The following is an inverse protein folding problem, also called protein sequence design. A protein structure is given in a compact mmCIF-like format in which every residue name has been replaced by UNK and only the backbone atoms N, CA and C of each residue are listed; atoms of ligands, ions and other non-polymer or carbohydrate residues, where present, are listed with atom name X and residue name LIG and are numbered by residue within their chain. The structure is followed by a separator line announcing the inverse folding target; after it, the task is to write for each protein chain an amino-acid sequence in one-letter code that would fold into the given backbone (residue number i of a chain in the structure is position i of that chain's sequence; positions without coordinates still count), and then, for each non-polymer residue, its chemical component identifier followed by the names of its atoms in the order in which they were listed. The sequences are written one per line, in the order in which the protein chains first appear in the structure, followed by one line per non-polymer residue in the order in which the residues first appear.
data_IF_858265463975
#
_entry.id   IF_858265463975
#
_cell.length_a   1.000
_cell.length_b   1.000
_cell.length_c   1.000
_cell.angle_alpha   90.00
_cell.angle_beta   90.00
_cell.angle_gamma   90.00
#
_symmetry.space_group_name_H-M   'P 1'
#
loop_
_entity.id
_entity.type
_entity.pdbx_description
1 polymer ?
#
# COMPACT_ATOMS: atom_id res chain seq x y z
N UNK A 1 52.58 -68.36 -84.29
CA UNK A 1 51.24 -67.55 -84.48
C UNK A 1 50.46 -68.06 -83.02
N UNK A 2 50.21 -67.26 -82.43
CA UNK A 2 48.98 -67.75 -80.92
C UNK A 2 49.64 -68.82 -79.87
N UNK A 3 49.78 -68.27 -79.06
CA UNK A 3 50.04 -69.13 -77.66
C UNK A 3 48.66 -68.26 -77.10
N UNK A 4 47.35 -69.67 -76.46
CA UNK A 4 46.43 -69.03 -75.88
C UNK A 4 46.87 -69.76 -74.18
N UNK A 5 46.79 -68.95 -73.51
CA UNK A 5 46.80 -69.13 -71.70
C UNK A 5 45.73 -68.62 -71.13
N UNK A 6 44.68 -70.13 -71.13
CA UNK A 6 43.79 -70.45 -70.63
C UNK A 6 43.74 -70.03 -69.02
N UNK A 7 43.35 -69.05 -68.47
CA UNK A 7 43.08 -68.44 -66.95
C UNK A 7 42.04 -68.95 -66.22
N UNK A 8 41.80 -70.21 -65.66
CA UNK A 8 41.11 -70.88 -65.18
C UNK A 8 41.52 -70.61 -63.58
N UNK A 9 39.96 -69.91 -63.44
CA UNK A 9 39.93 -69.01 -62.11
C UNK A 9 38.18 -68.73 -61.45
N UNK A 10 37.73 -68.02 -62.51
CA UNK A 10 36.15 -67.27 -62.36
C UNK A 10 34.68 -68.29 -62.36
N UNK A 11 34.17 -68.54 -60.85
CA UNK A 11 33.17 -69.25 -61.04
C UNK A 11 32.33 -68.92 -62.14
N UNK A 12 31.44 -69.84 -62.73
CA UNK A 12 30.47 -69.45 -63.78
C UNK A 12 29.21 -69.60 -63.43
N UNK A 13 28.77 -67.82 -63.18
CA UNK A 13 27.20 -67.65 -62.99
C UNK A 13 27.14 -66.35 -62.32
N UNK A 14 27.56 -65.54 -62.34
CA UNK A 14 27.31 -64.17 -61.56
C UNK A 14 27.34 -63.30 -63.11
N UNK A 15 26.34 -63.13 -63.01
CA UNK A 15 25.87 -61.89 -64.17
C UNK A 15 26.27 -60.55 -63.01
N UNK A 16 26.81 -59.50 -63.52
CA UNK A 16 26.71 -58.41 -62.75
C UNK A 16 25.81 -57.73 -62.99
N UNK A 17 24.90 -57.75 -61.20
CA UNK A 17 23.55 -56.65 -61.51
C UNK A 17 23.79 -55.25 -62.31
N UNK A 18 22.72 -54.60 -63.28
CA UNK A 18 22.75 -54.16 -63.95
C UNK A 18 22.84 -52.43 -62.95
N UNK A 19 23.86 -51.78 -63.37
CA UNK A 19 23.71 -50.11 -62.03
C UNK A 19 22.36 -49.85 -62.36
N UNK A 20 21.75 -50.00 -60.79
CA UNK A 20 20.37 -48.50 -60.70
C UNK A 20 20.72 -47.56 -61.38
N UNK A 21 20.08 -47.75 -62.93
CA UNK A 21 19.62 -46.49 -63.81
C UNK A 21 18.32 -45.69 -63.00
N UNK A 22 18.94 -44.53 -62.11
CA UNK A 22 17.73 -43.64 -61.75
C UNK A 22 17.43 -42.96 -62.93
N UNK A 23 16.26 -43.63 -63.75
CA UNK A 23 16.09 -42.32 -64.92
C UNK A 23 14.63 -41.63 -64.33
N UNK A 24 14.15 -40.66 -65.25
CA UNK A 24 13.04 -39.98 -64.92
C UNK A 24 11.78 -41.01 -65.19
N UNK A 25 11.91 -42.33 -65.88
CA UNK A 25 11.33 -43.75 -66.50
C UNK A 25 10.67 -44.30 -64.93
N UNK A 26 12.28 -44.31 -64.72
CA UNK A 26 12.41 -45.30 -63.41
C UNK A 26 12.55 -44.88 -61.78
N UNK A 27 11.77 -43.95 -61.36
CA UNK A 27 12.58 -42.95 -60.09
C UNK A 27 13.30 -44.07 -58.65
N UNK A 28 12.79 -45.26 -58.70
CA UNK A 28 13.60 -46.32 -57.52
C UNK A 28 12.68 -46.22 -56.35
N UNK A 29 10.88 -45.57 -56.57
CA UNK A 29 10.36 -45.72 -55.90
C UNK A 29 8.54 -46.34 -56.69
N UNK A 30 7.43 -47.09 -56.01
CA UNK A 30 6.72 -47.98 -56.50
C UNK A 30 5.54 -46.66 -56.88
N UNK A 31 5.69 -46.25 -58.60
CA UNK A 31 4.10 -44.92 -58.98
C UNK A 31 3.18 -45.80 -58.88
N UNK A 32 2.73 -47.06 -58.57
CA UNK A 32 1.65 -47.81 -59.30
C UNK A 32 0.41 -47.80 -57.68
N UNK A 33 0.73 -47.53 -56.84
CA UNK A 33 0.34 -48.22 -55.35
C UNK A 33 -0.90 -46.91 -55.52
N UNK A 34 -0.90 -45.77 -55.59
CA UNK A 34 -1.51 -44.68 -55.79
C UNK A 34 -3.03 -44.34 -55.97
N UNK A 35 -4.02 -44.61 -55.74
CA UNK A 35 -5.28 -44.29 -56.10
C UNK A 35 -6.12 -42.89 -55.87
N UNK A 36 -5.28 -42.32 -56.85
CA UNK A 36 -5.75 -40.58 -56.77
C UNK A 36 -7.31 -40.47 -56.67
N UNK A 37 -8.24 -41.44 -57.30
CA UNK A 37 -9.36 -41.16 -57.08
C UNK A 37 -10.12 -41.62 -55.72
N UNK A 38 -9.41 -42.05 -54.90
CA UNK A 38 -9.28 -42.33 -52.91
C UNK A 38 -9.06 -40.99 -52.24
N UNK A 39 -7.95 -40.85 -52.98
CA UNK A 39 -7.47 -39.68 -51.97
C UNK A 39 -7.81 -38.39 -52.79
N UNK A 40 -8.93 -38.59 -53.70
CA UNK A 40 -9.71 -37.08 -53.73
C UNK A 40 -10.83 -37.05 -53.36
N UNK A 41 -11.60 -38.42 -53.36
CA UNK A 41 -12.72 -38.07 -52.38
C UNK A 41 -12.41 -38.34 -50.83
N UNK A 42 -11.58 -39.07 -50.26
CA UNK A 42 -10.90 -38.66 -49.11
C UNK A 42 -10.71 -37.12 -48.71
N UNK A 43 -10.03 -36.07 -49.21
CA UNK A 43 -9.78 -34.60 -49.09
C UNK A 43 -11.11 -33.86 -49.51
N UNK A 44 -12.00 -34.61 -50.55
CA UNK A 44 -13.43 -33.87 -50.50
C UNK A 44 -13.74 -34.34 -49.61
N UNK A 45 -13.94 -34.94 -48.94
CA UNK A 45 -14.75 -36.06 -47.83
C UNK A 45 -14.65 -34.75 -46.34
N UNK A 46 -12.96 -34.69 -46.27
CA UNK A 46 -12.32 -34.26 -44.73
C UNK A 46 -12.92 -32.69 -45.20
N UNK A 47 -12.82 -31.82 -46.22
CA UNK A 47 -13.23 -30.84 -46.77
C UNK A 47 -14.26 -30.36 -46.30
N UNK A 48 -15.54 -31.21 -46.84
CA UNK A 48 -17.22 -31.23 -46.52
C UNK A 48 -16.92 -31.37 -44.87
N UNK A 49 -16.66 -32.00 -44.36
CA UNK A 49 -16.55 -32.30 -43.04
C UNK A 49 -16.13 -31.01 -41.90
N UNK A 50 -15.31 -30.80 -41.96
CA UNK A 50 -14.40 -29.08 -42.04
C UNK A 50 -15.75 -28.04 -41.47
N UNK A 51 -15.98 -28.04 -43.10
CA UNK A 51 -16.90 -27.12 -43.40
C UNK A 51 -18.19 -27.25 -42.03
N UNK A 52 -18.70 -28.54 -42.64
CA UNK A 52 -20.09 -28.92 -41.73
C UNK A 52 -19.78 -28.19 -40.78
N UNK A 53 -18.33 -28.99 -39.48
CA UNK A 53 -18.11 -28.52 -38.44
C UNK A 53 -17.83 -27.37 -38.35
N UNK A 54 -17.13 -26.41 -38.61
CA UNK A 54 -16.84 -25.02 -38.76
C UNK A 54 -18.30 -24.26 -38.74
N UNK A 55 -19.27 -24.63 -39.86
CA UNK A 55 -20.70 -23.76 -40.03
C UNK A 55 -21.87 -23.94 -38.18
N UNK A 56 -21.15 -25.27 -38.12
CA UNK A 56 -22.22 -25.93 -36.72
C UNK A 56 -21.31 -24.97 -35.70
N UNK A 57 -20.12 -24.98 -35.20
CA UNK A 57 -19.48 -23.91 -34.37
C UNK A 57 -19.51 -22.91 -34.59
N UNK A 58 -19.96 -22.24 -35.82
CA UNK A 58 -20.15 -20.47 -35.83
C UNK A 58 -21.43 -20.61 -35.60
N UNK A 59 -22.28 -21.20 -36.18
CA UNK A 59 -24.02 -20.73 -35.63
C UNK A 59 -24.24 -21.00 -34.45
N UNK A 60 -23.85 -22.49 -33.71
CA UNK A 60 -23.53 -22.76 -31.54
C UNK A 60 -22.76 -21.71 -30.89
N UNK A 61 -21.74 -21.49 -31.31
CA UNK A 61 -21.28 -20.27 -30.75
C UNK A 61 -21.64 -19.04 -30.98
N UNK A 62 -22.11 -18.58 -32.00
CA UNK A 62 -22.80 -17.24 -31.90
C UNK A 62 -24.40 -17.33 -31.51
N UNK A 63 -25.16 -18.55 -31.71
CA UNK A 63 -26.17 -18.43 -30.81
C UNK A 63 -26.09 -18.40 -29.19
N UNK A 64 -25.00 -18.84 -28.61
CA UNK A 64 -24.72 -19.06 -27.23
C UNK A 64 -23.98 -17.63 -26.51
N UNK A 65 -23.59 -16.71 -27.41
CA UNK A 65 -22.55 -15.86 -26.99
C UNK A 65 -23.95 -14.80 -27.34
N UNK A 66 -25.00 -15.05 -28.10
CA UNK A 66 -26.02 -13.78 -28.63
C UNK A 66 -27.04 -14.26 -26.80
N UNK A 67 -27.34 -15.30 -26.58
CA UNK A 67 -27.80 -15.52 -25.52
C UNK A 67 -27.37 -15.29 -24.23
N UNK A 68 -25.99 -15.33 -24.04
CA UNK A 68 -25.03 -14.63 -22.85
C UNK A 68 -24.99 -13.55 -22.72
N UNK A 69 -25.18 -13.23 -23.79
CA UNK A 69 -24.86 -11.22 -23.89
C UNK A 69 -26.44 -10.77 -23.32
N UNK A 70 -27.46 -11.66 -23.82
CA UNK A 70 -28.65 -10.85 -23.11
C UNK A 70 -29.12 -11.87 -21.46
N UNK A 71 -28.49 -12.01 -21.22
CA UNK A 71 -28.80 -12.56 -19.83
C UNK A 71 -27.56 -11.93 -18.80
N UNK A 72 -26.68 -11.24 -19.32
CA UNK A 72 -25.53 -10.76 -18.95
C UNK A 72 -26.36 -9.30 -18.84
N UNK A 73 -26.73 -8.92 -17.82
CA UNK A 73 -27.37 -7.42 -17.41
C UNK A 73 -26.68 -6.37 -18.17
N UNK A 74 -26.79 -5.24 -18.58
CA UNK A 74 -26.09 -4.15 -19.33
C UNK A 74 -24.87 -3.89 -18.03
N UNK A 75 -23.64 -3.96 -18.32
CA UNK A 75 -22.56 -4.16 -17.67
C UNK A 75 -22.52 -2.35 -16.63
N UNK A 76 -23.18 -3.32 -15.32
CA UNK A 76 -23.31 -2.14 -14.48
C UNK A 76 -21.98 -1.02 -13.88
N UNK A 77 -22.11 -0.12 -13.39
CA UNK A 77 -20.96 1.04 -13.26
C UNK A 77 -19.90 -0.04 -12.72
N UNK A 78 -19.59 -1.18 -12.12
CA UNK A 78 -19.17 -1.98 -11.28
C UNK A 78 -18.07 -2.90 -12.15
N UNK A 79 -18.90 -3.32 -13.29
CA UNK A 79 -18.31 -4.72 -14.81
C UNK A 79 -17.88 -4.07 -16.26
N UNK A 80 -18.07 -2.72 -16.00
CA UNK A 80 -18.46 -2.13 -17.54
C UNK A 80 -16.71 -1.98 -17.98
N UNK A 81 -15.92 -2.94 -17.44
CA UNK A 81 -14.39 -2.43 -17.73
C UNK A 81 -13.08 -3.41 -17.38
N UNK A 82 -13.54 -4.96 -17.29
CA UNK A 82 -12.79 -6.15 -17.35
C UNK A 82 -12.56 -6.52 -18.38
N UNK A 83 -12.83 -6.43 -19.71
CA UNK A 83 -12.60 -6.84 -21.01
C UNK A 83 -11.03 -6.56 -21.48
N UNK A 84 -10.69 -5.01 -21.09
CA UNK A 84 -9.02 -4.68 -20.96
C UNK A 84 -7.93 -5.42 -20.28
N UNK A 85 -6.93 -5.86 -20.37
CA UNK A 85 -6.32 -5.91 -19.22
C UNK A 85 -5.52 -4.74 -18.19
N UNK A 86 -6.01 -4.56 -17.05
CA UNK A 86 -5.38 -3.57 -16.47
C UNK A 86 -6.64 -2.16 -16.12
N UNK A 87 -7.80 -2.86 -16.35
CA UNK A 87 -8.86 -1.58 -16.48
C UNK A 87 -9.10 -1.50 -14.92
N UNK A 88 -9.93 -1.07 -14.10
CA UNK A 88 -10.48 -0.55 -13.20
C UNK A 88 -11.81 -0.50 -13.22
N UNK A 89 -12.75 -0.86 -12.00
CA UNK A 89 -13.96 -0.96 -11.87
C UNK A 89 -14.43 0.52 -12.19
N UNK A 90 -13.52 1.49 -12.27
CA UNK A 90 -14.59 2.98 -12.59
C UNK A 90 -14.30 2.95 -13.99
N UNK A 91 -13.24 2.58 -14.76
CA UNK A 91 -12.81 3.01 -16.06
C UNK A 91 -11.43 3.99 -16.16
N UNK A 92 -10.94 4.13 -15.31
CA UNK A 92 -9.79 4.26 -15.24
C UNK A 92 -8.53 3.47 -15.61
N UNK A 93 -7.73 3.98 -16.84
CA UNK A 93 -6.26 3.10 -16.62
C UNK A 93 -5.52 2.85 -15.20
N UNK A 94 -5.04 1.78 -15.12
CA UNK A 94 -4.23 1.79 -14.05
C UNK A 94 -2.86 2.00 -14.79
N UNK A 95 -2.55 3.59 -14.18
CA UNK A 95 -1.11 4.14 -14.32
C UNK A 95 -0.23 3.81 -13.31
N UNK A 96 -0.67 2.73 -12.80
CA UNK A 96 0.17 1.74 -11.51
C UNK A 96 0.58 0.71 -12.04
N UNK A 97 1.84 0.32 -13.24
CA UNK A 97 2.63 -0.62 -13.41
C UNK A 97 4.02 -0.18 -12.44
N UNK A 98 3.77 1.09 -11.87
CA UNK A 98 4.93 1.40 -11.08
C UNK A 98 5.49 0.67 -10.13
N UNK A 99 7.17 0.64 -10.32
CA UNK A 99 7.53 -0.46 -9.70
C UNK A 99 7.37 -0.29 -7.95
N UNK A 100 7.79 -1.45 -7.08
CA UNK A 100 7.67 -1.25 -5.59
C UNK A 100 7.98 -0.50 -5.04
N UNK A 101 9.29 0.03 -5.25
CA UNK A 101 10.01 1.32 -4.80
C UNK A 101 9.21 2.47 -5.63
N UNK A 102 8.94 2.70 -6.49
CA UNK A 102 7.96 4.04 -6.49
C UNK A 102 7.05 4.36 -5.61
N UNK A 103 6.68 3.13 -5.36
CA UNK A 103 4.92 2.89 -5.03
C UNK A 103 5.52 3.79 -3.28
N UNK A 104 6.57 2.65 -2.84
CA UNK A 104 6.69 3.17 -1.45
C UNK A 104 7.32 4.43 -1.02
N UNK A 105 8.23 5.17 -2.24
CA UNK A 105 8.82 6.33 -2.08
C UNK A 105 7.58 7.52 -2.35
N UNK A 106 6.39 6.93 -3.32
CA UNK A 106 5.02 7.95 -2.90
C UNK A 106 4.54 7.63 -1.56
N UNK A 107 4.60 6.94 -0.93
CA UNK A 107 4.24 6.83 0.54
C UNK A 107 5.27 7.52 1.41
N UNK A 108 6.34 6.93 1.54
CA UNK A 108 7.04 8.36 2.25
C UNK A 108 6.92 9.57 2.11
N UNK A 109 6.66 9.90 0.63
CA UNK A 109 6.38 11.60 0.23
C UNK A 109 5.07 12.03 0.86
N UNK A 110 3.91 10.76 1.12
CA UNK A 110 2.74 11.19 1.22
C UNK A 110 2.60 11.86 2.79
N UNK A 111 3.80 10.44 3.58
CA UNK A 111 3.73 10.59 5.05
C UNK A 111 4.77 11.78 5.42
N UNK A 112 5.88 12.24 4.82
CA UNK A 112 6.39 13.30 4.99
C UNK A 112 5.61 14.61 5.08
N UNK A 113 4.82 14.36 3.61
CA UNK A 113 4.23 15.87 3.75
C UNK A 113 2.66 15.84 4.88
N UNK A 114 2.26 14.60 5.36
CA UNK A 114 1.51 14.69 6.84
C UNK A 114 2.08 15.07 8.21
N UNK A 115 3.35 14.63 7.78
CA UNK A 115 4.17 14.86 9.07
C UNK A 115 5.55 15.73 8.90
N UNK A 116 5.38 17.14 8.82
CA UNK A 116 6.29 17.59 8.47
C UNK A 116 7.33 17.32 9.39
N UNK A 117 8.79 17.30 9.56
CA UNK A 117 9.94 16.82 10.38
C UNK A 117 10.08 17.70 11.19
N UNK A 118 10.02 16.90 12.66
CA UNK A 118 10.20 17.22 13.68
C UNK A 118 11.26 19.15 14.22
N UNK A 119 10.51 19.56 13.88
CA UNK A 119 11.51 20.94 13.72
C UNK A 119 11.66 21.54 15.31
N UNK A 120 13.17 21.95 15.51
CA UNK A 120 13.70 22.28 16.79
C UNK A 120 13.02 23.95 16.66
N UNK A 121 12.11 24.35 17.68
CA UNK A 121 12.19 25.71 17.91
C UNK A 121 13.37 26.82 18.17
N UNK A 122 13.93 27.36 17.15
CA UNK A 122 16.00 27.93 17.75
C UNK A 122 15.33 29.25 17.72
N UNK A 123 14.23 30.19 17.82
CA UNK A 123 14.86 31.60 18.40
C UNK A 123 14.08 31.98 19.92
N UNK A 124 12.95 31.55 19.86
CA UNK A 124 12.38 32.26 21.38
C UNK A 124 11.64 31.24 21.97
N UNK A 125 11.78 29.67 21.46
CA UNK A 125 11.15 28.69 22.58
C UNK A 125 11.19 28.96 24.35
N UNK A 126 12.23 29.37 25.30
CA UNK A 126 12.55 29.75 25.94
C UNK A 126 11.45 30.90 26.77
N UNK A 127 11.16 32.27 26.13
CA UNK A 127 10.41 32.91 26.25
C UNK A 127 8.74 32.70 25.97
N UNK A 128 8.63 31.76 25.03
CA UNK A 128 6.92 31.16 24.98
C UNK A 128 6.89 30.03 26.28
N UNK A 129 7.87 29.97 26.65
CA UNK A 129 7.81 28.50 27.75
C UNK A 129 7.47 29.68 28.86
N UNK A 130 8.13 30.68 29.04
CA UNK A 130 8.34 32.10 30.46
C UNK A 130 6.67 32.72 30.07
N UNK A 131 6.86 32.92 29.49
CA UNK A 131 5.09 33.60 28.87
C UNK A 131 3.68 32.39 28.98
N UNK A 132 4.06 31.00 28.69
CA UNK A 132 3.23 30.30 29.58
C UNK A 132 3.03 30.10 30.39
N UNK A 133 4.15 30.25 31.77
CA UNK A 133 4.15 29.41 32.93
C UNK A 133 3.82 31.17 33.08
N UNK A 134 3.94 32.21 33.15
CA UNK A 134 3.60 33.71 33.93
C UNK A 134 2.18 33.31 33.67
N UNK A 135 1.50 32.94 32.47
CA UNK A 135 -0.04 32.83 32.52
C UNK A 135 -0.51 32.20 33.52
N UNK A 136 -0.43 30.98 33.80
CA UNK A 136 -0.40 29.98 34.32
C UNK A 136 -0.23 30.19 36.12
N UNK A 137 0.42 30.90 36.18
CA UNK A 137 0.76 31.32 37.86
C UNK A 137 -0.42 32.01 38.13
N UNK A 138 -0.48 33.14 37.13
CA UNK A 138 -1.40 34.54 37.74
C UNK A 138 -3.39 33.77 37.40
N UNK A 139 -3.47 32.53 37.29
CA UNK A 139 -4.95 32.04 36.98
C UNK A 139 -4.55 31.27 38.07
N UNK A 140 -3.25 30.77 38.70
CA UNK A 140 -2.86 29.91 39.70
C UNK A 140 -3.54 30.49 41.28
N UNK A 141 -2.73 31.85 41.50
CA UNK A 141 -2.95 32.64 42.37
C UNK A 141 -3.44 33.73 42.90
N UNK A 142 -4.67 34.00 41.45
CA UNK A 142 -5.21 34.76 41.48
C UNK A 142 -6.88 34.41 41.52
N UNK A 143 -7.70 35.47 42.15
CA UNK A 143 -8.95 34.96 41.46
C UNK A 143 -9.18 35.63 39.98
N UNK A 144 -9.66 34.88 38.83
CA UNK A 144 -9.95 35.28 37.59
C UNK A 144 -11.69 34.81 37.50
N UNK A 145 -11.87 35.71 36.16
CA UNK A 145 -13.30 35.44 35.82
C UNK A 145 -13.19 35.13 33.77
N UNK A 146 -13.42 34.02 33.36
CA UNK A 146 -12.99 34.03 32.00
C UNK A 146 -14.18 33.29 31.18
N UNK A 147 -15.15 34.04 30.13
CA UNK A 147 -15.54 33.89 29.12
C UNK A 147 -16.09 31.92 29.62
N UNK A 148 -15.14 31.22 29.31
CA UNK A 148 -15.72 29.76 29.60
C UNK A 148 -16.54 29.30 30.59
N UNK A 149 -16.24 30.03 31.53
CA UNK A 149 -16.74 29.89 32.81
C UNK A 149 -18.51 30.09 32.61
N UNK A 150 -18.98 29.18 33.37
CA UNK A 150 -20.76 29.57 33.67
C UNK A 150 -21.07 30.90 34.32
N UNK A 151 -22.36 31.69 34.25
CA UNK A 151 -22.44 32.78 34.39
C UNK A 151 -22.27 32.90 36.05
N UNK A 152 -21.21 33.82 36.17
CA UNK A 152 -21.21 34.07 37.90
C UNK A 152 -20.37 32.80 38.50
N UNK A 153 -19.80 32.26 37.70
CA UNK A 153 -18.52 31.29 38.13
C UNK A 153 -17.03 32.42 38.60
N UNK A 154 -16.61 31.50 39.50
CA UNK A 154 -15.06 32.79 39.44
C UNK A 154 -13.99 31.47 40.01
N UNK A 155 -12.87 31.82 39.12
CA UNK A 155 -11.90 30.46 39.53
C UNK A 155 -11.14 31.40 40.75
N UNK A 156 -10.89 30.26 41.66
CA UNK A 156 -10.58 30.40 43.00
C UNK A 156 -8.49 29.88 42.90
N UNK A 157 -8.00 30.91 43.33
CA UNK A 157 -6.45 30.28 44.10
C UNK A 157 -6.63 29.15 44.59
N UNK A 158 -5.41 28.67 44.33
CA UNK A 158 -5.00 27.43 44.18
C UNK A 158 -4.92 27.21 46.15
N UNK A 159 -4.13 27.83 46.52
CA UNK A 159 -4.48 28.15 48.25
C UNK A 159 -5.46 27.74 48.94
N UNK A 160 -6.63 28.49 47.89
CA UNK A 160 -7.96 28.77 48.57
C UNK A 160 -8.74 27.70 48.33
N UNK A 161 -8.38 26.52 46.91
CA UNK A 161 -8.78 25.81 46.59
C UNK A 161 -8.77 24.51 47.54
N UNK A 162 -7.55 24.58 48.11
CA UNK A 162 -6.70 23.43 48.98
C UNK A 162 -7.70 23.80 50.43
N UNK A 163 -7.29 24.91 50.77
CA UNK A 163 -8.21 25.44 52.22
C UNK A 163 -9.56 24.71 51.99
N UNK A 164 -10.49 25.32 51.10
CA UNK A 164 -11.67 24.55 51.03
C UNK A 164 -11.67 23.24 51.25
N UNK A 165 -10.77 22.33 50.45
CA UNK A 165 -11.06 20.86 50.37
C UNK A 165 -10.47 20.59 51.53
N UNK A 166 -9.82 20.39 52.38
CA UNK A 166 -9.65 20.93 53.56
C UNK A 166 -10.57 20.39 54.55
N UNK A 167 -11.73 21.58 54.62
CA UNK A 167 -12.20 22.60 54.85
C UNK A 167 -13.92 21.60 54.79
N UNK A 168 -14.12 20.78 53.51
CA UNK A 168 -15.19 20.05 52.73
C UNK A 168 -14.82 18.81 53.17
N UNK A 169 -13.64 18.30 53.04
CA UNK A 169 -12.96 17.07 52.51
C UNK A 169 -13.56 16.80 51.35
N UNK A 170 -12.43 15.82 50.40
CA UNK A 170 -12.50 15.38 49.28
C UNK A 170 -14.19 14.41 49.41
N UNK A 171 -14.64 15.17 48.36
CA UNK A 171 -16.20 14.16 48.20
C UNK A 171 -15.54 12.45 47.59
N UNK A 172 -16.27 11.95 47.57
CA UNK A 172 -15.79 10.52 47.34
C UNK A 172 -15.52 10.52 45.43
N UNK A 173 -14.33 9.93 45.65
CA UNK A 173 -14.31 9.80 44.25
C UNK A 173 -15.11 8.41 43.49
N UNK A 174 -15.69 8.95 42.16
CA UNK A 174 -16.31 7.97 41.65
C UNK A 174 -15.57 6.79 42.02
N UNK A 175 -15.75 5.26 41.88
CA UNK A 175 -14.69 4.29 42.02
C UNK A 175 -14.45 4.05 40.65
N UNK A 176 -13.24 3.56 40.47
CA UNK A 176 -12.39 3.54 39.87
C UNK A 176 -12.78 2.73 38.95
N UNK A 177 -13.29 2.94 37.51
CA UNK A 177 -13.58 1.67 36.54
C UNK A 177 -12.49 0.51 36.62
N UNK A 178 -12.80 -0.35 36.86
CA UNK A 178 -12.26 -1.90 37.54
C UNK A 178 -11.12 -1.73 35.81
N UNK A 179 -9.63 -1.78 36.25
CA UNK A 179 -8.44 -1.63 35.28
C UNK A 179 -8.96 -3.17 34.17
N UNK A 180 -9.44 -2.25 32.92
CA UNK A 180 -9.48 -3.22 31.52
C UNK A 180 -8.05 -4.29 31.95
N UNK A 181 -8.32 -5.85 31.64
CA UNK A 181 -7.81 -6.87 31.58
C UNK A 181 -6.54 -6.22 31.22
N UNK A 182 -5.42 -6.16 31.46
CA UNK A 182 -3.93 -5.64 30.90
C UNK A 182 -3.48 -6.89 29.95
N UNK A 183 -3.38 -6.54 28.86
CA UNK A 183 -3.20 -7.45 27.85
C UNK A 183 -1.71 -8.59 28.31
N UNK A 184 -1.37 -9.19 27.65
CA UNK A 184 -0.12 -10.10 27.63
C UNK A 184 0.84 -9.25 27.36
N UNK A 185 2.01 -8.58 27.74
CA UNK A 185 3.03 -7.73 27.66
C UNK A 185 3.17 -6.56 28.37
N UNK A 186 2.03 -5.75 28.77
CA UNK A 186 1.82 -4.42 29.07
C UNK A 186 2.30 -4.50 30.51
N UNK A 187 3.08 -4.30 30.80
CA UNK A 187 3.82 -3.69 32.29
C UNK A 187 3.05 -2.26 32.74
N UNK A 188 2.91 -2.30 34.16
CA UNK A 188 2.33 -1.15 34.79
C UNK A 188 4.09 -0.17 34.51
N UNK A 189 3.23 0.80 34.09
CA UNK A 189 4.44 1.86 34.07
C UNK A 189 4.78 2.27 35.63
N UNK A 190 6.18 1.45 36.35
CA UNK A 190 6.62 2.36 37.45
C UNK A 190 6.96 3.96 37.16
N UNK A 191 6.04 4.70 37.61
CA UNK A 191 6.62 5.65 37.95
C UNK A 191 8.11 6.09 38.69
N UNK A 192 8.69 6.17 38.42
CA UNK A 192 10.25 6.14 38.82
C UNK A 192 10.60 7.92 39.04
N UNK A 193 10.11 8.29 40.39
CA UNK A 193 10.74 9.62 40.50
C UNK A 193 12.16 9.98 41.06
N UNK A 194 12.92 11.16 40.36
CA UNK A 194 12.58 12.40 40.27
C UNK A 194 11.72 12.48 39.59
N UNK A 195 10.10 13.93 39.42
CA UNK A 195 9.57 13.59 38.89
C UNK A 195 9.90 15.13 38.34
N UNK A 196 10.69 15.71 38.42
CA UNK A 196 11.32 17.57 38.64
C UNK A 196 12.13 18.23 37.95
N UNK A 197 12.98 17.12 37.08
CA UNK A 197 14.05 18.27 35.65
C UNK A 197 12.71 18.22 34.57
N UNK A 198 11.77 18.34 34.25
CA UNK A 198 10.95 18.53 33.20
C UNK A 198 9.77 19.61 33.49
N UNK A 199 9.62 19.77 34.81
CA UNK A 199 8.72 20.89 35.28
C UNK A 199 9.50 21.84 35.95
N UNK A 200 10.45 21.71 36.27
CA UNK A 200 11.27 22.91 36.55
C UNK A 200 11.41 23.85 36.10
N UNK A 201 11.01 25.32 37.04
CA UNK A 201 11.40 26.48 35.97
C UNK A 201 13.00 26.72 35.50
N UNK A 202 13.24 27.28 34.37
CA UNK A 202 14.28 27.85 33.70
C UNK A 202 14.98 28.70 33.97
N UNK A 203 16.19 28.86 34.09
CA UNK A 203 16.91 29.65 34.71
C UNK A 203 16.63 31.19 34.05
N UNK A 204 16.35 31.36 32.79
CA UNK A 204 15.93 32.62 32.67
C UNK A 204 14.55 33.28 32.95
N UNK A 205 13.38 32.30 33.47
CA UNK A 205 12.35 32.48 34.30
C UNK A 205 12.38 32.85 35.62
N UNK A 206 13.69 32.33 36.07
CA UNK A 206 13.91 33.03 37.84
C UNK A 206 14.52 34.00 37.29
N UNK A 207 15.18 34.58 36.52
CA UNK A 207 15.89 35.96 36.28
C UNK A 207 14.39 36.94 36.38
N UNK A 208 13.53 36.31 35.40
CA UNK A 208 12.80 37.60 34.62
C UNK A 208 11.63 37.82 35.94
N UNK A 209 11.20 36.72 36.51
CA UNK A 209 10.55 36.73 37.93
C UNK A 209 11.01 37.69 38.76
N UNK A 210 12.51 37.75 39.38
CA UNK A 210 13.17 38.28 39.96
C UNK A 210 13.21 39.82 39.75
N UNK A 211 13.35 40.00 38.53
CA UNK A 211 13.71 41.36 37.77
C UNK A 211 12.03 41.91 38.14
N UNK A 212 10.67 41.18 38.05
CA UNK A 212 9.91 41.66 38.28
C UNK A 212 9.02 41.83 39.44
N UNK A 213 9.88 41.11 40.24
CA UNK A 213 9.62 41.80 41.66
C UNK A 213 9.78 42.86 42.38
N UNK A 214 11.51 42.89 41.96
CA UNK A 214 12.42 43.88 42.23
C UNK A 214 11.43 45.56 42.00
N UNK A 215 10.79 45.28 40.48
CA UNK A 215 10.17 46.24 39.50
C UNK A 215 9.05 46.78 40.63
N UNK A 216 8.33 45.55 40.85
CA UNK A 216 6.76 45.70 41.65
C UNK A 216 6.75 45.97 43.17
N UNK A 217 8.71 45.91 43.81
CA UNK A 217 8.13 45.99 44.91
C UNK A 217 8.87 47.71 45.01
N UNK A 218 9.66 48.51 43.97
CA UNK A 218 10.14 49.71 43.68
C UNK A 218 8.98 50.18 43.30
N UNK A 219 7.91 49.94 42.33
CA UNK A 219 6.84 50.86 42.56
C UNK A 219 6.41 51.31 43.43
N UNK A 220 6.01 50.03 44.46
CA UNK A 220 5.23 50.02 45.65
C UNK A 220 5.40 50.51 46.51
N UNK A 221 7.10 50.97 46.63
CA UNK A 221 7.46 51.70 47.84
C UNK A 221 7.58 52.99 47.16
N UNK A 222 7.73 53.92 45.99
CA UNK A 222 7.45 55.01 45.32
C UNK A 222 6.22 55.50 45.40
N UNK A 223 4.63 54.65 45.44
CA UNK A 223 3.66 54.71 45.78
C UNK A 223 2.91 55.13 46.99
N UNK A 224 4.32 54.46 47.79
CA UNK A 224 3.84 55.10 49.44
C UNK A 224 4.97 56.06 49.87
N UNK A 225 5.69 56.76 49.17
CA UNK A 225 6.11 57.91 49.68
C UNK A 225 5.50 59.22 49.47
N UNK A 226 4.25 59.25 48.37
CA UNK A 226 2.94 59.97 47.62
C UNK A 226 2.11 59.95 48.71
#
# INVERSE_FOLDING_TARGET
MHTEGHDAGRPEGTTPHPPHQRDSEHPGYEVQDVNAGGIATFLAGLFGTVLIFFVFCFFMGKAINTMMVTHDEKPNKWQADLSQPGATPRGNKREDLTSAAEMQQRQLQSMTQAFPTPRLETDDGNQDVADLHAREDLLLDHYSSSTDLPQGAVRIPIDRAMQLVVQRGLGAAPAAQTPQAVMAGESAPAVQAPLTDGFARTGYELETIQARNEKNDFNRAEAKKD
#
